data_IF_876309896251
#
_entry.id   IF_876309896251
#
_cell.length_a   1.000
_cell.length_b   1.000
_cell.length_c   1.000
_cell.angle_alpha   90.00
_cell.angle_beta   90.00
_cell.angle_gamma   90.00
#
_symmetry.space_group_name_H-M   'P 1'
#
loop_
_entity.id
_entity.type
_entity.pdbx_description
1 polymer ?
#
# COMPACT_ATOMS: atom_id res chain seq x y z
N UNK A 1 -32.61 2.24 11.08
CA UNK A 1 -32.45 3.13 9.24
C UNK A 1 -30.58 2.19 9.51
N UNK A 2 -29.77 2.51 10.52
CA UNK A 2 -28.59 2.33 10.91
C UNK A 2 -27.76 0.68 10.35
N UNK A 3 -28.37 0.18 10.91
CA UNK A 3 -28.36 -1.59 10.59
C UNK A 3 -28.23 -2.21 9.21
N UNK A 4 -29.27 -1.56 8.67
CA UNK A 4 -29.37 -2.01 7.06
C UNK A 4 -28.27 -1.31 6.06
N UNK A 5 -27.23 -0.11 6.48
CA UNK A 5 -26.35 0.64 5.75
C UNK A 5 -25.13 -0.02 6.29
N UNK A 6 -24.96 -1.06 7.33
CA UNK A 6 -23.89 -1.58 7.71
C UNK A 6 -23.93 -3.09 6.89
N UNK A 7 -25.10 -3.47 6.95
CA UNK A 7 -25.35 -5.06 6.51
C UNK A 7 -25.29 -5.03 4.51
N UNK A 8 -25.50 -3.59 4.47
CA UNK A 8 -25.35 -3.66 2.56
C UNK A 8 -23.92 -3.64 2.63
N UNK A 9 -23.17 -2.77 3.10
CA UNK A 9 -21.84 -2.15 2.85
C UNK A 9 -21.16 -3.75 3.21
N UNK A 10 -21.10 -4.44 4.20
CA UNK A 10 -20.65 -5.19 4.04
C UNK A 10 -21.11 -6.63 3.19
N UNK A 11 -21.88 -6.65 3.01
CA UNK A 11 -22.37 -7.34 1.38
C UNK A 11 -21.58 -6.58 0.04
N UNK A 12 -21.73 -5.81 0.42
CA UNK A 12 -20.69 -5.23 -1.06
C UNK A 12 -19.20 -5.27 -0.94
N UNK A 13 -18.91 -5.20 0.11
CA UNK A 13 -17.40 -5.51 0.28
C UNK A 13 -17.05 -6.71 0.40
N UNK A 14 -17.73 -7.47 0.44
CA UNK A 14 -17.60 -9.42 0.41
C UNK A 14 -18.08 -9.66 -0.79
N UNK A 15 -19.06 -8.94 -1.96
CA UNK A 15 -19.08 -9.34 -3.47
C UNK A 15 -17.64 -8.77 -4.12
N UNK A 16 -17.24 -7.74 -3.76
CA UNK A 16 -15.85 -6.97 -3.87
C UNK A 16 -14.25 -7.82 -4.50
N UNK A 17 -14.60 -8.20 -2.54
CA UNK A 17 -13.65 -9.26 -2.58
C UNK A 17 -13.64 -10.34 -3.43
N UNK A 18 -15.14 -11.34 -3.35
CA UNK A 18 -15.11 -12.27 -4.35
C UNK A 18 -15.07 -11.87 -5.37
N UNK A 19 -15.23 -10.80 -6.49
CA UNK A 19 -15.05 -10.36 -7.84
C UNK A 19 -13.11 -10.23 -7.31
N UNK A 20 -12.36 -9.51 -6.92
CA UNK A 20 -11.54 -8.84 -7.04
C UNK A 20 -10.31 -10.18 -6.84
N UNK A 21 -10.75 -11.72 -5.91
CA UNK A 21 -9.86 -12.83 -5.54
C UNK A 21 -10.26 -13.57 -7.55
N UNK A 22 -11.61 -13.80 -8.00
CA UNK A 22 -11.78 -14.51 -9.13
C UNK A 22 -10.65 -13.86 -10.30
N UNK A 23 -10.75 -12.23 -10.14
CA UNK A 23 -10.20 -11.29 -11.07
C UNK A 23 -8.25 -11.70 -11.07
N UNK A 24 -8.15 -11.79 -9.46
CA UNK A 24 -6.66 -12.14 -9.83
C UNK A 24 -6.43 -13.48 -10.05
N UNK A 25 -7.45 -14.53 -9.71
CA UNK A 25 -6.61 -15.80 -10.11
C UNK A 25 -6.54 -15.71 -12.02
N UNK A 26 -7.63 -14.96 -12.35
CA UNK A 26 -7.65 -15.30 -14.27
C UNK A 26 -6.11 -14.01 -14.88
N UNK A 27 -5.69 -13.23 -13.98
CA UNK A 27 -4.83 -12.31 -14.47
C UNK A 27 -3.59 -13.38 -14.19
N UNK A 28 -3.60 -13.73 -12.72
CA UNK A 28 -2.29 -14.72 -12.87
C UNK A 28 -1.92 -15.57 -13.27
N UNK A 29 -2.92 -16.46 -13.92
CA UNK A 29 -3.08 -17.62 -15.35
C UNK A 29 -2.50 -17.23 -16.48
N UNK A 30 -2.91 -15.40 -16.70
CA UNK A 30 -2.92 -15.09 -17.97
C UNK A 30 -1.13 -14.94 -17.83
N UNK A 31 -0.40 -14.41 -17.17
CA UNK A 31 0.82 -13.93 -16.09
C UNK A 31 1.68 -15.24 -16.80
N UNK A 32 1.43 -16.23 -16.09
CA UNK A 32 2.10 -17.40 -16.07
C UNK A 32 1.90 -18.26 -17.61
N UNK A 33 1.11 -17.77 -17.96
CA UNK A 33 1.15 -18.33 -20.24
C UNK A 33 1.76 -17.05 -20.94
N UNK A 34 1.94 -15.78 -20.23
CA UNK A 34 2.72 -14.75 -21.07
C UNK A 34 4.35 -14.69 -20.85
N UNK A 35 4.05 -14.37 -19.60
CA UNK A 35 5.35 -14.34 -19.25
C UNK A 35 6.62 -15.43 -18.24
N UNK A 36 5.82 -16.99 -18.44
CA UNK A 36 6.33 -18.05 -17.70
C UNK A 36 6.00 -17.82 -16.35
N UNK A 37 6.34 -19.24 -15.82
CA UNK A 37 5.89 -19.54 -14.37
C UNK A 37 7.26 -19.21 -13.39
N UNK A 38 8.43 -18.81 -14.02
CA UNK A 38 9.76 -18.36 -13.01
C UNK A 38 9.53 -16.82 -12.60
N UNK A 39 9.17 -15.77 -13.72
CA UNK A 39 9.33 -15.03 -13.71
C UNK A 39 7.72 -14.18 -13.03
N UNK A 40 6.75 -15.04 -13.26
CA UNK A 40 5.41 -15.14 -12.33
C UNK A 40 5.74 -15.25 -10.80
N UNK A 41 6.05 -16.13 -10.32
CA UNK A 41 6.67 -16.80 -8.98
C UNK A 41 7.60 -15.59 -8.79
N UNK A 42 8.61 -15.01 -9.21
CA UNK A 42 9.34 -13.87 -8.62
C UNK A 42 8.80 -12.44 -8.37
N UNK A 43 7.73 -12.49 -9.47
CA UNK A 43 6.92 -10.91 -8.98
C UNK A 43 6.29 -11.36 -7.63
N UNK A 44 5.51 -12.63 -7.66
CA UNK A 44 4.86 -13.08 -6.24
C UNK A 44 5.71 -12.60 -4.76
N UNK A 45 6.97 -13.03 -5.29
CA UNK A 45 7.78 -13.29 -4.12
C UNK A 45 8.07 -11.92 -3.61
N UNK A 46 7.94 -10.85 -4.54
CA UNK A 46 8.71 -9.80 -4.21
C UNK A 46 7.65 -8.74 -3.59
N UNK A 47 6.87 -9.18 -4.37
CA UNK A 47 5.28 -8.14 -3.75
C UNK A 47 4.07 -8.99 -2.54
N UNK A 48 5.00 -10.26 -2.02
CA UNK A 48 4.75 -11.30 -0.52
C UNK A 48 5.94 -10.27 0.23
N UNK A 49 7.16 -10.46 -0.09
CA UNK A 49 8.10 -9.53 0.80
C UNK A 49 7.68 -8.28 0.90
N UNK A 50 7.14 -7.59 0.16
CA UNK A 50 6.90 -5.90 0.30
C UNK A 50 5.76 -6.07 1.61
N UNK A 51 4.60 -6.71 1.30
CA UNK A 51 3.56 -7.27 2.31
C UNK A 51 4.22 -7.46 3.22
N UNK A 52 5.35 -7.88 4.03
CA UNK A 52 5.66 -8.07 4.87
C UNK A 52 6.01 -6.81 5.75
N UNK A 53 7.14 -5.95 4.88
CA UNK A 53 7.15 -5.06 4.74
C UNK A 53 6.41 -3.93 5.42
N UNK A 54 5.10 -3.42 4.86
CA UNK A 54 4.11 -3.14 4.86
C UNK A 54 3.29 -3.33 6.31
N UNK A 55 3.06 -4.64 6.75
CA UNK A 55 2.83 -5.15 7.63
C UNK A 55 3.66 -4.54 9.28
N UNK A 56 4.43 -4.03 8.92
CA UNK A 56 5.30 -3.21 10.07
C UNK A 56 4.85 -1.80 10.74
N UNK A 57 3.42 -1.38 9.80
CA UNK A 57 2.26 -0.41 9.46
C UNK A 57 1.49 -0.42 10.51
N UNK A 58 1.24 -1.95 11.14
CA UNK A 58 0.13 -2.56 12.52
C UNK A 58 -1.14 -1.87 12.43
N UNK A 59 -1.46 -0.74 11.62
CA UNK A 59 -3.09 -0.15 11.98
C UNK A 59 -2.86 1.20 12.23
N UNK A 60 -1.64 1.89 12.59
CA UNK A 60 -1.23 3.32 12.79
C UNK A 60 -1.89 4.23 12.30
N UNK A 61 -1.98 3.98 10.57
CA UNK A 61 -2.70 4.88 9.73
C UNK A 61 -4.44 5.20 10.58
N UNK A 62 -5.37 3.99 11.36
CA UNK A 62 -6.41 3.86 11.67
C UNK A 62 -6.07 4.33 12.96
N UNK A 63 -5.63 4.31 13.81
CA UNK A 63 -5.38 4.75 14.68
C UNK A 63 -5.15 6.30 14.96
N UNK A 64 -4.17 6.93 14.07
CA UNK A 64 -3.96 8.14 13.68
C UNK A 64 -5.46 8.58 13.63
N UNK A 65 -5.98 8.46 12.34
CA UNK A 65 -7.07 8.31 11.75
C UNK A 65 -8.64 9.01 12.67
N UNK A 66 -8.52 8.02 14.01
CA UNK A 66 -9.17 8.01 14.86
C UNK A 66 -8.72 9.27 16.06
N UNK A 67 -7.28 9.48 16.03
CA UNK A 67 -7.18 10.57 17.17
C UNK A 67 -7.53 12.12 16.43
N UNK A 68 -7.34 12.22 15.58
CA UNK A 68 -7.55 13.01 14.08
C UNK A 68 -8.85 13.60 13.95
N UNK A 69 -9.86 12.62 14.53
CA UNK A 69 -11.51 12.56 14.03
C UNK A 69 -11.79 13.66 15.44
N UNK A 70 -11.39 13.75 16.36
CA UNK A 70 -11.82 14.54 17.64
C UNK A 70 -11.72 15.96 17.31
N UNK A 71 -10.36 16.71 17.04
CA UNK A 71 -9.90 18.05 17.05
C UNK A 71 -10.44 18.18 15.71
N UNK A 72 -10.43 17.39 14.45
CA UNK A 72 -11.34 17.89 13.22
C UNK A 72 -12.89 18.59 13.64
N UNK A 73 -13.18 17.66 14.45
CA UNK A 73 -14.16 18.30 14.78
C UNK A 73 -14.91 19.40 16.13
N UNK A 74 -13.89 19.57 16.40
CA UNK A 74 -13.63 20.56 17.90
C UNK A 74 -13.61 22.04 17.06
N UNK A 75 -12.87 22.08 15.32
CA UNK A 75 -12.03 23.21 14.87
C UNK A 75 -11.21 23.85 15.43
N UNK A 76 -10.57 23.08 16.38
CA UNK A 76 -9.12 23.56 16.78
C UNK A 76 -7.75 23.67 16.30
N UNK A 77 -7.92 25.10 15.31
CA UNK A 77 -6.59 24.71 14.26
C UNK A 77 -5.15 24.40 15.14
N UNK A 78 -5.20 24.88 16.29
CA UNK A 78 -3.52 24.64 16.64
C UNK A 78 -3.75 23.26 17.30
N UNK A 79 -4.05 22.45 17.93
CA UNK A 79 -4.46 21.34 18.26
C UNK A 79 -4.00 20.04 17.03
N UNK A 80 -4.56 20.40 15.76
CA UNK A 80 -4.36 19.72 14.48
C UNK A 80 -3.47 20.19 13.54
N UNK A 81 -2.69 21.47 13.51
CA UNK A 81 -1.55 21.77 13.27
C UNK A 81 -0.79 20.83 14.15
N UNK A 82 -0.54 21.41 15.57
CA UNK A 82 0.51 20.35 16.26
C UNK A 82 0.41 18.30 15.92
N UNK A 83 -0.65 18.09 15.86
CA UNK A 83 -0.72 16.27 15.34
C UNK A 83 -0.31 16.25 14.18
N UNK A 84 -0.72 17.39 13.40
CA UNK A 84 -0.16 16.81 12.09
C UNK A 84 1.22 16.51 11.53
N UNK A 85 2.21 17.67 12.17
CA UNK A 85 3.51 17.49 12.71
C UNK A 85 3.89 16.30 12.89
N UNK A 86 3.57 15.82 14.05
CA UNK A 86 4.06 14.78 15.25
C UNK A 86 3.28 13.24 13.60
N UNK A 87 2.34 13.13 12.96
CA UNK A 87 1.58 12.33 12.47
C UNK A 87 2.74 12.07 11.08
N UNK A 88 3.41 13.26 10.61
CA UNK A 88 4.24 13.31 9.47
C UNK A 88 5.94 12.91 10.07
N UNK A 89 6.00 13.30 10.88
CA UNK A 89 7.38 12.56 11.61
C UNK A 89 7.14 10.90 11.80
N UNK A 90 6.20 10.82 12.29
CA UNK A 90 5.88 9.36 12.22
C UNK A 90 5.56 8.13 11.02
N UNK A 91 5.34 9.25 10.11
CA UNK A 91 5.22 8.46 8.39
C UNK A 91 7.07 8.57 7.99
N UNK A 92 7.73 10.04 8.49
CA UNK A 92 8.83 9.21 7.82
C UNK A 92 9.41 8.72 8.12
N UNK A 93 9.42 8.12 9.79
CA UNK A 93 10.21 7.26 10.62
C UNK A 93 10.00 6.27 9.57
N UNK A 94 8.14 5.91 9.47
CA UNK A 94 8.50 4.36 8.61
C UNK A 94 8.78 4.59 7.57
N UNK A 95 8.79 5.38 6.55
CA UNK A 95 9.53 5.44 5.27
C UNK A 95 10.96 4.72 5.30
N UNK A 96 11.70 5.53 6.65
CA UNK A 96 13.09 5.23 6.89
C UNK A 96 13.45 3.73 7.21
N UNK A 97 12.34 3.12 7.92
CA UNK A 97 12.12 1.77 8.02
C UNK A 97 12.00 1.21 7.41
N UNK A 98 11.58 1.55 6.35
CA UNK A 98 11.47 0.64 5.26
C UNK A 98 12.08 0.63 4.30
N UNK A 99 13.06 1.53 4.42
CA UNK A 99 14.65 1.81 3.68
C UNK A 99 15.68 0.79 4.10
N UNK A 100 15.41 0.96 5.23
CA UNK A 100 16.49 0.45 6.27
C UNK A 100 16.15 -1.44 5.95
N UNK A 101 15.02 -1.78 6.39
CA UNK A 101 14.54 -3.21 6.24
C UNK A 101 14.76 -3.59 5.02
N UNK A 102 13.97 -2.91 3.90
CA UNK A 102 14.13 -3.09 2.53
C UNK A 102 15.52 -3.44 2.32
N UNK A 103 17.11 -2.66 2.32
CA UNK A 103 18.15 -2.73 2.25
C UNK A 103 18.82 -4.11 2.99
N UNK A 104 18.22 -4.71 4.03
CA UNK A 104 18.61 -5.96 5.15
C UNK A 104 17.95 -7.00 4.00
N UNK A 105 16.84 -6.59 3.73
CA UNK A 105 16.46 -7.97 2.58
C UNK A 105 17.43 -7.82 1.56
N UNK A 106 17.61 -6.55 0.69
CA UNK A 106 18.57 -6.52 -0.64
C UNK A 106 19.76 -7.94 -0.25
N UNK A 107 20.43 -7.74 0.78
CA UNK A 107 21.42 -8.81 1.32
C UNK A 107 21.12 -10.35 1.07
N UNK A 108 19.98 -10.68 1.98
CA UNK A 108 19.69 -11.48 1.74
C UNK A 108 18.60 -11.99 0.37
N UNK A 109 18.56 -10.92 -0.28
CA UNK A 109 17.45 -11.47 -1.30
C UNK A 109 18.18 -12.65 -2.47
N UNK A 110 19.62 -12.86 -2.52
CA UNK A 110 19.88 -13.96 -3.44
C UNK A 110 19.73 -15.35 -2.65
N UNK A 111 19.79 -15.73 -1.54
CA UNK A 111 19.68 -16.61 -0.54
C UNK A 111 18.18 -17.10 -0.58
N UNK A 112 17.27 -15.71 -0.40
CA UNK A 112 15.84 -16.40 -0.33
C UNK A 112 15.27 -16.82 -1.63
N UNK A 113 16.01 -16.20 -2.72
CA UNK A 113 15.56 -16.28 -3.98
C UNK A 113 16.54 -17.36 -5.28
N UNK A 114 16.07 -18.72 -4.97
CA UNK A 114 16.73 -19.60 -5.66
C UNK A 114 16.21 -19.37 -7.01
N UNK A 115 16.32 -18.84 -8.30
CA UNK A 115 15.73 -18.16 -9.37
C UNK A 115 16.89 -18.37 -10.69
N UNK A 116 16.62 -19.31 -11.90
CA UNK A 116 16.96 -19.27 -12.95
C UNK A 116 16.98 -17.86 -13.37
N UNK A 117 16.75 -16.56 -13.08
CA UNK A 117 16.86 -15.42 -13.73
C UNK A 117 18.18 -14.34 -13.44
N UNK A 118 18.51 -13.33 -14.25
CA UNK A 118 19.81 -12.87 -14.32
C UNK A 118 19.58 -11.82 -12.64
N UNK A 119 20.56 -12.08 -11.73
CA UNK A 119 20.33 -11.49 -10.39
C UNK A 119 19.95 -9.96 -10.92
N UNK A 120 20.83 -8.92 -11.51
CA UNK A 120 20.65 -7.85 -11.95
C UNK A 120 18.91 -7.60 -12.00
N UNK A 121 18.16 -8.37 -12.88
CA UNK A 121 16.54 -7.95 -12.76
C UNK A 121 16.06 -7.86 -11.07
N UNK A 122 16.50 -8.75 -11.01
CA UNK A 122 15.90 -9.06 -9.14
C UNK A 122 16.16 -7.72 -8.38
N UNK A 123 17.45 -7.79 -8.26
CA UNK A 123 18.12 -6.38 -7.62
C UNK A 123 17.38 -4.90 -8.24
N UNK A 124 17.44 -4.85 -9.29
CA UNK A 124 17.03 -3.72 -9.78
C UNK A 124 15.31 -3.66 -9.33
N UNK A 125 14.22 -4.53 -9.78
CA UNK A 125 12.99 -4.44 -9.37
C UNK A 125 12.68 -4.10 -8.15
N UNK A 126 13.66 -5.05 -6.68
CA UNK A 126 13.47 -4.92 -5.48
C UNK A 126 13.67 -3.14 -5.02
N UNK A 127 14.90 -2.82 -6.08
CA UNK A 127 15.17 -1.66 -5.36
C UNK A 127 14.07 -0.50 -5.91
N UNK A 128 13.47 -1.10 -6.64
CA UNK A 128 12.55 0.34 -7.26
C UNK A 128 11.57 -0.52 -6.74
N UNK A 129 10.43 -1.64 -5.99
CA UNK A 129 9.42 -1.47 -5.02
C UNK A 129 9.95 -1.05 -4.01
N UNK A 130 11.09 -1.21 -2.78
CA UNK A 130 11.39 -0.70 -1.62
C UNK A 130 11.38 1.26 -1.71
N UNK A 131 11.79 1.53 -2.76
CA UNK A 131 11.74 3.16 -3.29
C UNK A 131 10.36 3.55 -3.07
N UNK A 132 9.58 3.14 -4.20
CA UNK A 132 8.78 3.55 -4.08
C UNK A 132 7.25 3.30 -3.19
N UNK A 133 7.74 2.43 -2.49
CA UNK A 133 7.12 2.09 -1.23
C UNK A 133 6.84 2.73 0.08
N UNK A 134 8.82 3.28 0.56
CA UNK A 134 9.07 4.54 1.54
C UNK A 134 8.59 5.99 0.94
N UNK A 135 8.52 6.06 -0.58
CA UNK A 135 7.99 7.39 -1.02
C UNK A 135 6.54 7.59 -1.12
N UNK A 136 5.93 6.67 -1.24
CA UNK A 136 4.65 6.46 -1.17
C UNK A 136 3.77 6.58 0.55
N UNK A 137 5.11 6.21 1.66
CA UNK A 137 4.95 6.59 3.12
C UNK A 137 5.10 8.32 3.24
N UNK A 138 5.77 8.79 2.77
CA UNK A 138 5.81 10.46 2.56
C UNK A 138 4.92 10.76 2.64
N UNK A 139 3.89 10.21 2.43
CA UNK A 139 2.31 11.61 1.62
C UNK A 139 1.50 10.48 2.58
N UNK A 140 1.31 9.62 3.14
CA UNK A 140 0.40 8.59 4.02
C UNK A 140 -0.13 9.84 5.10
N UNK A 141 0.74 10.73 5.51
CA UNK A 141 0.06 11.95 6.46
C UNK A 141 -1.27 12.29 6.08
N UNK A 142 -1.13 12.84 4.48
CA UNK A 142 -2.06 13.73 4.03
C UNK A 142 -3.54 12.47 4.23
N UNK A 143 -2.80 11.90 3.32
CA UNK A 143 -4.26 10.58 3.13
C UNK A 143 -4.89 10.76 4.46
N UNK A 144 -4.38 10.29 5.06
CA UNK A 144 -5.24 9.84 6.61
C UNK A 144 -5.62 11.31 7.02
N UNK A 145 -5.05 12.56 7.10
CA UNK A 145 -5.87 13.89 7.18
C UNK A 145 -7.27 13.48 6.51
N UNK A 146 -7.04 13.70 5.20
CA UNK A 146 -8.09 13.77 3.99
C UNK A 146 -9.26 12.60 4.72
N UNK A 147 -8.92 11.31 5.05
CA UNK A 147 -9.41 10.33 5.68
C UNK A 147 -10.33 10.88 7.39
N UNK A 148 -9.47 11.56 8.13
CA UNK A 148 -10.26 11.98 9.34
C UNK A 148 -11.41 12.86 9.11
N UNK A 149 -11.42 13.75 8.00
CA UNK A 149 -11.83 15.07 7.55
C UNK A 149 -12.87 14.21 6.18
N UNK A 150 -13.34 12.92 5.95
CA UNK A 150 -14.53 12.25 5.63
C UNK A 150 -14.17 12.81 3.92
N UNK A 151 -13.19 12.76 3.47
CA UNK A 151 -12.82 13.86 2.22
C UNK A 151 -12.24 12.90 1.53
N UNK A 152 -12.25 11.35 1.59
CA UNK A 152 -11.24 9.87 1.60
C UNK A 152 -11.63 9.67 -0.18
N UNK A 153 -12.78 10.14 -0.55
CA UNK A 153 -12.79 9.96 -2.09
C UNK A 153 -12.36 10.48 -2.88
N UNK A 154 -11.32 12.17 -2.82
CA UNK A 154 -10.56 12.44 -3.49
C UNK A 154 -9.21 11.76 -3.13
N UNK A 155 -8.87 11.13 -2.01
CA UNK A 155 -7.67 9.99 -2.12
C UNK A 155 -7.84 9.01 -2.58
N UNK A 156 -9.10 8.46 -3.18
CA UNK A 156 -9.20 7.04 -3.69
C UNK A 156 -9.10 7.62 -5.20
N UNK A 157 -10.25 8.78 -5.92
CA UNK A 157 -10.09 9.43 -7.06
C UNK A 157 -8.57 9.75 -7.62
N UNK A 158 -7.47 10.34 -6.82
CA UNK A 158 -6.10 10.46 -7.87
C UNK A 158 -5.51 9.24 -7.65
N UNK A 159 -5.68 8.13 -6.30
CA UNK A 159 -4.84 7.07 -6.48
C UNK A 159 -5.85 6.21 -7.78
N UNK A 160 -6.77 5.65 -7.64
CA UNK A 160 -7.59 5.47 -9.26
C UNK A 160 -6.92 6.01 -10.55
N UNK A 161 -6.68 6.72 -10.63
CA UNK A 161 -6.30 7.79 -11.99
C UNK A 161 -5.00 7.85 -12.13
N UNK A 162 -4.28 7.60 -11.22
CA UNK A 162 -2.73 7.22 -11.07
C UNK A 162 -2.63 5.93 -11.29
N UNK A 163 -3.40 4.92 -11.00
CA UNK A 163 -3.46 3.43 -11.21
C UNK A 163 -3.66 3.31 -12.95
N UNK A 164 -4.65 3.88 -13.06
CA UNK A 164 -4.98 3.48 -14.45
C UNK A 164 -4.34 4.17 -15.00
N UNK A 165 -3.70 5.27 -15.57
CA UNK A 165 -2.52 5.67 -16.24
C UNK A 165 -1.36 4.21 -16.02
N UNK A 166 -1.03 4.32 -15.06
CA UNK A 166 0.34 3.23 -15.04
C UNK A 166 -0.37 1.96 -15.56
N UNK A 167 -1.20 1.36 -15.28
CA UNK A 167 -1.82 0.12 -16.30
C UNK A 167 -1.73 0.44 -18.17
N UNK A 168 -1.64 1.46 -18.10
CA UNK A 168 -2.10 2.13 -19.33
C UNK A 168 -0.38 2.26 -20.13
N UNK A 169 0.45 2.88 -19.31
CA UNK A 169 2.05 2.64 -19.58
C UNK A 169 2.33 1.28 -19.17
N UNK A 170 1.73 0.09 -18.89
CA UNK A 170 2.58 -1.10 -18.43
C UNK A 170 2.20 -1.98 -19.57
N UNK A 171 0.90 -1.59 -20.52
CA UNK A 171 0.91 -2.73 -21.93
C UNK A 171 1.50 -1.78 -22.82
#
# INVERSE_FOLDING_TARGET
MFRNKVALGSQIGLFTSVLILITNFFLRSYFVKVYGADLTGYYLLVVQLMGVLNLAELGISTALTYILFKPLHRKENSELRQLYFIIKKIYHFIALGILVIGLLFFLLLNSIVNASISPENLYITWGVFVISTSLSYLYSAQSVILTADQNVYLVKLITGLTRSLAYILQI
#
